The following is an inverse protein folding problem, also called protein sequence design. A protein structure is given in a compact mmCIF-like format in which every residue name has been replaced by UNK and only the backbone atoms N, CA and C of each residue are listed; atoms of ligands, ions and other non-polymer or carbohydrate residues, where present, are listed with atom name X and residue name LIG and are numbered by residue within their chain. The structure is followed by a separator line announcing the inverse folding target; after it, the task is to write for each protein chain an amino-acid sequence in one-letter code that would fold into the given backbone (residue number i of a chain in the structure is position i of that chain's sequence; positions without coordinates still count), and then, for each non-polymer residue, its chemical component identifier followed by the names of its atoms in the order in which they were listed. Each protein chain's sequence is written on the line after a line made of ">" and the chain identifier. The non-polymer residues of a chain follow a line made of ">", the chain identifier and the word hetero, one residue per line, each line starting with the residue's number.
data_IF_762426056487
#
_entry.id   IF_762426056487
#
_cell.length_a   1.000
_cell.length_b   1.000
_cell.length_c   1.000
_cell.angle_alpha   90.00
_cell.angle_beta   90.00
_cell.angle_gamma   90.00
#
_symmetry.space_group_name_H-M   'P 1'
#
loop_
_entity.id
_entity.type
_entity.pdbx_description
1 polymer ?
#
# COMPACT_ATOMS: atom_id res chain seq x y z
N UNK A 1 7.77 -7.51 24.50
CA UNK A 1 7.54 -8.27 22.99
C UNK A 1 7.94 -9.44 23.10
N UNK A 2 7.72 -10.32 21.70
CA UNK A 2 8.49 -11.55 21.31
C UNK A 2 9.66 -11.03 20.16
N UNK A 3 11.06 -11.27 20.19
CA UNK A 3 11.97 -10.56 19.16
C UNK A 3 11.76 -11.11 18.36
N UNK A 4 10.94 -11.50 17.56
CA UNK A 4 10.79 -11.97 16.38
C UNK A 4 9.45 -10.68 15.58
N UNK A 5 8.58 -10.30 16.48
CA UNK A 5 7.50 -9.20 16.26
C UNK A 5 8.38 -8.06 15.87
N UNK A 6 8.46 -7.31 14.51
CA UNK A 6 8.67 -6.24 14.05
C UNK A 6 7.72 -5.11 14.05
N UNK A 7 6.33 -5.16 13.63
CA UNK A 7 5.34 -4.31 13.92
C UNK A 7 4.41 -5.35 14.20
N UNK A 8 3.14 -5.15 14.71
CA UNK A 8 2.11 -5.49 15.07
C UNK A 8 0.26 -5.09 15.19
N UNK A 9 -0.50 -5.31 14.95
CA UNK A 9 -1.75 -4.71 14.58
C UNK A 9 -2.44 -4.58 13.23
N UNK A 10 -1.88 -5.36 12.38
CA UNK A 10 -1.86 -5.71 10.95
C UNK A 10 -3.40 -6.75 10.57
N UNK A 11 -3.91 -6.92 10.00
CA UNK A 11 -4.98 -7.95 9.72
C UNK A 11 -4.57 -9.18 8.95
N UNK A 12 -4.66 -8.45 7.45
CA UNK A 12 -4.21 -9.84 6.53
C UNK A 12 -2.69 -8.72 5.58
N UNK A 13 -1.47 -8.62 5.94
CA UNK A 13 -0.22 -7.83 5.35
C UNK A 13 -0.47 -9.08 4.32
N UNK A 14 -0.63 -8.88 2.86
CA UNK A 14 -0.71 -9.46 1.65
C UNK A 14 0.43 -9.08 1.24
N UNK A 15 1.33 -8.31 0.71
CA UNK A 15 2.39 -8.11 0.12
C UNK A 15 3.42 -6.39 0.92
N UNK A 16 4.34 -6.71 1.41
CA UNK A 16 5.50 -6.12 1.71
C UNK A 16 6.51 -5.68 0.42
N UNK A 17 7.04 -4.45 0.33
CA UNK A 17 8.35 -4.34 0.01
C UNK A 17 8.97 -3.55 0.41
N UNK A 18 10.42 -3.27 0.76
CA UNK A 18 11.14 -2.11 1.13
C UNK A 18 11.75 -1.23 -0.38
N UNK A 19 11.90 -0.09 -0.17
CA UNK A 19 12.31 0.79 -1.23
C UNK A 19 13.76 0.41 -0.85
N UNK A 20 14.72 0.43 -1.80
CA UNK A 20 16.03 0.49 -1.65
C UNK A 20 16.87 1.51 -1.45
N UNK A 21 15.76 2.59 -1.85
CA UNK A 21 16.72 4.33 -1.88
C UNK A 21 16.70 4.99 -0.16
N UNK A 22 15.43 4.46 0.84
CA UNK A 22 15.05 5.12 1.78
C UNK A 22 15.35 4.25 2.69
N UNK A 23 15.11 2.78 2.46
CA UNK A 23 14.99 1.62 3.55
C UNK A 23 13.60 1.24 4.06
N UNK A 24 12.54 2.05 3.79
CA UNK A 24 10.95 2.16 3.92
C UNK A 24 10.42 0.93 3.64
N UNK A 25 9.69 0.41 4.74
CA UNK A 25 8.43 -0.76 4.84
C UNK A 25 7.25 -0.10 4.58
N UNK A 26 6.73 -0.75 3.09
CA UNK A 26 5.41 -0.73 2.93
C UNK A 26 4.76 -1.85 2.82
N UNK A 27 3.37 -1.65 3.46
CA UNK A 27 2.39 -3.22 3.49
C UNK A 27 1.25 -2.56 2.89
N UNK A 28 0.60 -3.14 1.75
CA UNK A 28 -1.00 -3.94 1.96
C UNK A 28 -1.64 -4.48 2.70
N UNK A 29 -2.31 -3.87 3.80
CA UNK A 29 -3.04 -4.46 4.32
C UNK A 29 -4.83 -4.70 4.49
N UNK A 30 -5.23 -5.96 3.66
CA UNK A 30 -6.08 -6.26 3.14
C UNK A 30 -7.11 -6.06 4.30
N UNK A 31 -8.51 -5.76 4.63
CA UNK A 31 -9.77 -5.47 5.38
C UNK A 31 -10.29 -6.58 6.24
N UNK A 32 -11.27 -6.57 7.06
CA UNK A 32 -12.13 -7.87 6.91
C UNK A 32 -13.66 -7.30 6.33
N UNK A 33 -13.94 -6.08 6.13
CA UNK A 33 -14.75 -5.84 5.12
C UNK A 33 -15.53 -4.00 4.65
N UNK A 34 -14.00 -3.62 5.41
CA UNK A 34 -14.69 -2.17 5.53
C UNK A 34 -13.79 -1.39 4.70
N UNK A 35 -12.14 -1.62 5.09
CA UNK A 35 -11.31 -0.58 4.60
C UNK A 35 -9.77 -1.78 4.41
N UNK A 36 -9.63 -1.75 3.19
CA UNK A 36 -8.30 -1.53 2.71
C UNK A 36 -6.81 -0.44 3.26
N UNK A 37 -6.18 -0.88 2.98
CA UNK A 37 -5.10 0.16 3.77
C UNK A 37 -3.59 -0.49 3.44
N UNK A 38 -2.51 0.79 2.66
CA UNK A 38 -1.48 1.14 2.66
C UNK A 38 -0.73 1.88 3.39
N UNK A 39 -0.04 1.33 4.24
CA UNK A 39 0.85 1.11 5.54
C UNK A 39 2.57 1.43 5.52
N UNK A 40 2.85 2.57 5.82
CA UNK A 40 4.38 2.67 6.08
C UNK A 40 4.96 2.61 7.41
N UNK A 41 5.35 1.73 7.12
CA UNK A 41 6.10 0.48 8.37
C UNK A 41 6.79 0.72 9.16
N UNK A 42 6.62 0.84 10.60
CA UNK A 42 7.74 1.51 11.38
C UNK A 42 7.92 0.32 12.54
N UNK A 43 9.48 0.16 13.37
CA UNK A 43 9.48 -0.80 14.04
C UNK A 43 8.65 -0.51 15.42
N UNK A 44 8.32 -1.59 15.91
CA UNK A 44 7.41 -1.32 16.87
C UNK A 44 6.24 -0.83 16.83
N UNK A 45 5.60 -0.27 15.46
CA UNK A 45 4.53 0.05 15.19
C UNK A 45 3.02 -0.86 15.28
N UNK A 46 2.18 0.03 15.98
CA UNK A 46 0.90 -0.47 16.04
C UNK A 46 -0.28 -0.21 14.76
N UNK A 47 -0.44 -0.40 13.98
CA UNK A 47 -1.52 -0.60 13.34
C UNK A 47 -3.27 -0.53 13.32
N UNK A 48 -3.48 -0.85 14.82
CA UNK A 48 -4.47 -0.54 15.44
C UNK A 48 -5.85 -2.30 14.99
N UNK A 49 -5.34 -2.64 14.13
CA UNK A 49 -6.15 -4.31 13.97
C UNK A 49 -5.97 -5.18 15.40
N UNK A 50 -7.24 -5.26 16.21
CA UNK A 50 -8.61 -5.73 15.65
C UNK A 50 -9.46 -4.43 15.92
N UNK A 51 -8.85 -3.21 16.99
CA UNK A 51 -9.86 -2.04 17.41
C UNK A 51 -10.05 -1.17 16.28
N UNK A 52 -9.25 -1.38 15.68
CA UNK A 52 -9.50 -0.49 14.27
C UNK A 52 -9.42 -1.10 12.62
N UNK A 53 -10.14 -0.91 12.06
CA UNK A 53 -10.04 -1.37 10.70
C UNK A 53 -10.29 0.33 9.57
N UNK A 54 -8.73 0.56 9.16
CA UNK A 54 -8.24 1.75 8.96
C UNK A 54 -8.77 3.16 9.68
N UNK A 55 -9.26 3.46 8.99
CA UNK A 55 -9.47 5.11 10.59
C UNK A 55 -10.98 4.52 11.35
N UNK A 56 -11.65 3.47 10.67
CA UNK A 56 -12.92 2.64 11.56
C UNK A 56 -12.68 2.21 12.80
N UNK A 57 -13.85 2.14 13.56
CA UNK A 57 -13.69 1.74 14.87
C UNK A 57 -14.52 -0.06 14.14
N UNK A 58 -13.61 -0.72 14.55
CA UNK A 58 -14.27 -2.28 14.20
C UNK A 58 -14.39 -3.07 15.72
N UNK A 59 -13.64 -3.30 16.57
CA UNK A 59 -14.14 -3.90 18.33
C UNK A 59 -13.89 -2.99 19.02
N UNK A 60 -14.36 -2.41 19.79
CA UNK A 60 -15.66 -2.16 19.24
C UNK A 60 -16.27 -0.92 18.49
N UNK A 61 -17.38 -1.38 17.76
CA UNK A 61 -18.23 -0.36 16.51
C UNK A 61 -18.09 1.18 16.68
N UNK A 62 -17.97 1.33 17.66
CA UNK A 62 -18.20 2.72 18.41
C UNK A 62 -17.04 2.81 19.52
N UNK A 63 -16.33 4.51 19.28
CA UNK A 63 -15.69 4.48 20.68
C UNK A 63 -14.51 4.00 21.03
N UNK A 64 -14.36 3.53 19.69
CA UNK A 64 -12.91 2.65 19.76
C UNK A 64 -11.69 3.68 20.16
N UNK A 65 -10.28 2.86 21.08
CA UNK A 65 -9.46 3.93 21.52
C UNK A 65 -8.65 3.83 20.18
N UNK A 66 -7.65 5.09 20.30
CA UNK A 66 -6.78 4.85 18.68
C UNK A 66 -5.70 5.33 19.12
N UNK A 67 -5.35 5.82 20.69
CA UNK A 67 -3.99 5.79 21.34
C UNK A 67 -2.72 4.88 21.09
N UNK A 68 -1.75 5.91 20.31
CA UNK A 68 -0.37 4.70 20.20
C UNK A 68 -1.20 3.56 18.95
N UNK A 69 -1.37 4.36 17.71
CA UNK A 69 -1.98 3.37 16.82
C UNK A 69 -1.62 4.55 15.70
N UNK A 70 -0.58 3.87 14.64
CA UNK A 70 -0.12 4.71 13.63
C UNK A 70 -1.02 4.21 12.83
N UNK A 71 -1.79 5.05 11.81
CA UNK A 71 -3.00 4.91 11.03
C UNK A 71 -2.30 4.74 9.57
N UNK A 72 -3.00 4.30 8.55
CA UNK A 72 -2.43 3.66 7.53
C UNK A 72 -2.66 5.15 6.71
N UNK A 73 -1.40 4.96 5.67
CA UNK A 73 -1.31 6.30 4.93
C UNK A 73 -1.90 6.91 4.02
N UNK A 74 -2.94 5.73 3.52
CA UNK A 74 -3.65 5.78 2.01
C UNK A 74 -4.83 4.38 2.90
N UNK A 75 -6.01 4.67 2.61
CA UNK A 75 -7.37 3.80 2.71
C UNK A 75 -8.14 3.62 1.66
N UNK A 76 -9.12 2.88 1.25
CA UNK A 76 -10.26 3.37 0.51
C UNK A 76 -11.18 1.95 0.95
N UNK A 77 -12.55 2.21 0.82
CA UNK A 77 -13.27 1.46 0.90
C UNK A 77 -14.03 0.29 -0.12
N UNK A 78 -15.27 -0.50 0.45
CA UNK A 78 -15.48 -1.43 -1.08
C UNK A 78 -15.75 -0.58 -2.34
N UNK A 79 -16.20 0.54 -2.35
CA UNK A 79 -16.59 1.05 -3.81
C UNK A 79 -15.49 1.17 -4.62
N UNK A 80 -14.27 0.82 -4.35
CA UNK A 80 -12.90 1.15 -4.90
C UNK A 80 -11.96 -0.09 -5.32
N UNK A 81 -12.22 -1.00 -4.26
CA UNK A 81 -11.44 -2.24 -4.54
C UNK A 81 -12.02 -3.10 -2.98
N UNK A 82 -11.58 -4.34 -2.88
CA UNK A 82 -11.50 -5.27 -1.72
C UNK A 82 -10.77 -5.93 -1.52
N UNK A 83 -9.64 -6.20 -2.44
CA UNK A 83 -8.55 -6.49 -1.84
C UNK A 83 -7.24 -6.30 -1.99
N UNK A 84 -6.62 -4.86 -1.59
CA UNK A 84 -5.52 -4.64 -1.50
C UNK A 84 -4.54 -5.53 -1.88
N UNK A 85 -3.68 -5.24 -2.87
CA UNK A 85 -2.28 -5.84 -3.25
C UNK A 85 -0.81 -5.29 -2.36
N UNK A 86 -0.74 -4.07 -2.41
CA UNK A 86 0.40 -3.82 -2.29
C UNK A 86 0.91 -3.31 -3.47
N UNK A 87 2.23 -2.44 -3.24
CA UNK A 87 3.18 -1.97 -4.13
C UNK A 87 4.80 -1.68 -3.85
N UNK A 88 5.30 -1.02 -4.88
CA UNK A 88 6.32 -0.56 -4.90
C UNK A 88 6.85 1.31 -5.27
N UNK A 89 7.87 1.90 -4.49
CA UNK A 89 8.14 3.01 -4.92
C UNK A 89 9.07 2.73 -6.13
N UNK A 90 8.32 3.12 -7.73
CA UNK A 90 8.97 3.21 -9.14
C UNK A 90 10.16 3.83 -8.73
N UNK A 91 11.12 3.17 -9.39
CA UNK A 91 12.54 3.15 -9.45
C UNK A 91 13.04 3.55 -11.19
N UNK A 92 12.23 3.52 -11.83
CA UNK A 92 12.27 3.30 -13.48
C UNK A 92 12.67 4.42 -14.40
N UNK A 93 12.93 4.81 -15.65
CA UNK A 93 13.28 5.60 -16.11
C UNK A 93 12.26 5.83 -16.87
N UNK A 94 11.91 4.95 -17.83
CA UNK A 94 10.92 5.25 -18.94
C UNK A 94 9.04 6.05 -18.38
N UNK A 95 9.20 5.94 -17.40
CA UNK A 95 7.94 6.97 -16.32
C UNK A 95 8.67 7.99 -15.90
N UNK A 96 9.07 9.02 -16.47
CA UNK A 96 10.04 10.01 -15.29
C UNK A 96 9.22 10.34 -14.37
N UNK A 97 7.80 10.91 -14.68
CA UNK A 97 6.94 11.23 -13.44
C UNK A 97 6.71 10.95 -12.41
N UNK A 98 6.91 9.30 -12.50
CA UNK A 98 6.46 8.21 -11.07
C UNK A 98 7.94 7.71 -10.38
N UNK A 99 9.07 8.98 -11.01
CA UNK A 99 10.18 8.19 -10.42
C UNK A 99 9.82 9.01 -8.49
N UNK A 100 10.28 7.95 -7.69
CA UNK A 100 9.95 8.21 -6.04
C UNK A 100 8.06 8.39 -5.69
N UNK A 101 7.14 7.57 -6.40
CA UNK A 101 6.36 7.36 -6.14
C UNK A 101 5.60 6.19 -5.99
N UNK A 102 4.92 5.84 -4.68
CA UNK A 102 4.65 4.37 -4.67
C UNK A 102 3.77 4.38 -5.01
N UNK A 103 3.72 3.28 -6.18
CA UNK A 103 1.90 2.52 -6.55
C UNK A 103 1.88 1.36 -6.49
N UNK A 104 0.60 0.65 -6.13
CA UNK A 104 0.05 -0.11 -5.55
C UNK A 104 -1.50 -0.50 -6.51
N UNK A 105 -1.80 -1.58 -6.13
CA UNK A 105 -3.24 -1.99 -6.86
C UNK A 105 -4.15 -3.09 -6.03
N UNK A 106 -4.97 -2.99 -6.60
CA UNK A 106 -6.16 -4.01 -6.11
C UNK A 106 -6.49 -5.32 -6.53
N UNK A 107 -6.39 -6.26 -6.11
CA UNK A 107 -7.09 -7.55 -6.81
C UNK A 107 -8.28 -7.89 -7.13
N UNK A 108 -9.52 -7.40 -6.45
CA UNK A 108 -10.66 -7.26 -7.01
C UNK A 108 -11.03 -6.16 -8.36
N UNK A 109 -10.46 -5.22 -8.48
CA UNK A 109 -10.90 -4.28 -9.20
C UNK A 109 -9.83 -3.89 -10.31
N UNK A 110 -8.34 -4.88 -10.72
CA UNK A 110 -7.62 -4.52 -10.98
C UNK A 110 -6.66 -3.07 -11.63
N UNK A 111 -7.45 -2.08 -10.55
CA UNK A 111 -7.09 -0.65 -10.54
C UNK A 111 -5.39 -0.35 -9.96
N UNK A 112 -4.76 0.42 -10.37
CA UNK A 112 -3.41 1.00 -10.16
C UNK A 112 -3.72 2.53 -9.33
N UNK A 113 -3.06 2.40 -8.52
CA UNK A 113 -2.81 3.80 -8.03
C UNK A 113 -1.30 4.49 -7.84
N UNK A 114 -1.21 5.83 -8.12
CA UNK A 114 -0.07 6.55 -7.40
C UNK A 114 -0.03 7.36 -6.56
N UNK A 115 0.52 6.96 -5.38
CA UNK A 115 0.35 7.26 -4.13
C UNK A 115 2.34 8.18 -3.55
N UNK A 116 2.02 9.31 -3.99
CA UNK A 116 2.80 10.39 -3.74
C UNK A 116 2.28 11.17 -2.44
N UNK A 117 3.69 10.75 -1.20
CA UNK A 117 3.49 11.67 0.11
C UNK A 117 5.07 12.20 -0.26
N UNK A 118 4.99 12.64 1.54
CA UNK A 118 6.10 13.55 2.02
C UNK A 118 6.27 12.46 3.39
N UNK A 119 7.87 11.76 3.27
CA UNK A 119 7.89 11.04 4.46
C UNK A 119 8.15 11.62 5.68
N UNK A 120 8.59 12.82 5.67
CA UNK A 120 8.55 14.03 6.83
C UNK A 120 10.51 13.40 7.44
N UNK A 121 11.11 12.43 6.96
CA UNK A 121 12.09 11.95 7.15
C UNK A 121 12.61 11.78 8.78
N UNK A 122 11.78 11.39 9.12
CA UNK A 122 11.85 11.38 10.75
C UNK A 122 11.71 12.35 11.96
N UNK A 123 11.17 13.80 10.45
CA UNK A 123 10.77 14.66 11.91
C UNK A 123 9.40 15.54 11.70
N UNK A 124 8.56 15.02 10.96
CA UNK A 124 7.22 14.78 10.98
C UNK A 124 6.76 13.33 10.38
N UNK A 125 4.94 14.04 11.03
CA UNK A 125 4.39 12.38 10.29
C UNK A 125 4.22 12.30 8.80
N UNK A 126 4.43 11.14 7.96
CA UNK A 126 4.21 10.97 6.63
C UNK A 126 2.71 11.96 6.44
N UNK A 127 3.09 12.41 5.01
CA UNK A 127 2.12 12.94 4.50
C UNK A 127 1.67 13.37 3.25
N UNK A 128 0.31 12.59 2.95
CA UNK A 128 -0.13 12.10 1.54
C UNK A 128 -0.31 13.59 0.90
N UNK A 129 0.49 13.47 -0.41
CA UNK A 129 0.24 14.96 -1.31
C UNK A 129 -0.17 14.37 -2.79
N UNK A 130 -0.67 13.31 -3.07
CA UNK A 130 -1.58 13.02 -3.88
C UNK A 130 -1.55 11.38 -4.05
N UNK A 131 -3.00 10.97 -4.33
CA UNK A 131 -3.15 9.69 -4.59
C UNK A 131 -3.81 9.61 -5.86
N UNK A 132 -3.49 9.30 -6.89
CA UNK A 132 -4.01 9.28 -8.50
C UNK A 132 -4.50 7.47 -8.96
N UNK A 133 -5.51 7.57 -9.14
CA UNK A 133 -5.66 6.16 -10.73
C UNK A 133 -5.15 6.44 -11.16
N UNK A 134 -4.36 5.83 -11.83
CA UNK A 134 -3.26 6.05 -13.31
C UNK A 134 -4.67 4.94 -14.44
N UNK A 135 -4.64 3.57 -14.00
CA UNK A 135 -5.51 2.66 -14.83
C UNK A 135 -6.25 1.66 -13.94
N UNK A 136 -7.61 1.21 -14.91
CA UNK A 136 -8.45 0.30 -14.33
C UNK A 136 -8.38 -0.90 -15.55
N UNK A 137 -7.95 -1.50 -14.84
CA UNK A 137 -7.50 -3.08 -16.26
C UNK A 137 -8.07 -4.25 -15.94
N UNK A 138 -8.58 -4.96 -16.58
CA UNK A 138 -9.21 -6.52 -16.39
C UNK A 138 -8.00 -7.53 -15.63
N UNK A 139 -6.91 -7.02 -15.21
CA UNK A 139 -6.02 -7.98 -14.25
C UNK A 139 -6.27 -8.44 -13.04
N UNK A 140 -6.48 -9.37 -12.58
CA UNK A 140 -6.26 -9.56 -11.21
C UNK A 140 -5.27 -9.41 -10.38
N UNK A 141 -5.03 -8.82 -10.31
CA UNK A 141 -3.40 -8.17 -10.04
C UNK A 141 -3.06 -8.78 -8.10
N UNK A 142 -2.17 -9.51 -8.42
CA UNK A 142 -1.78 -10.68 -7.29
C UNK A 142 -0.61 -10.93 -6.73
N UNK A 143 0.49 -9.60 -7.29
CA UNK A 143 1.49 -9.17 -6.86
C UNK A 143 2.43 -7.79 -7.86
N UNK A 144 3.19 -7.19 -6.90
CA UNK A 144 4.03 -5.85 -7.88
C UNK A 144 5.30 -6.72 -7.91
N UNK A 145 6.20 -6.35 -9.01
CA UNK A 145 7.77 -6.68 -8.95
C UNK A 145 8.51 -5.95 -9.60
N UNK A 146 9.62 -5.55 -10.01
CA UNK A 146 10.81 -4.78 -10.27
C UNK A 146 11.77 -5.56 -11.25
N UNK A 147 12.34 -4.71 -12.36
CA UNK A 147 13.16 -5.04 -13.21
C UNK A 147 14.77 -4.88 -12.70
N UNK A 148 15.90 -4.95 -13.40
CA UNK A 148 17.20 -4.20 -12.80
C UNK A 148 17.09 -2.73 -12.82
N UNK A 149 16.27 -2.13 -14.28
CA UNK A 149 16.01 -0.58 -14.18
C UNK A 149 15.09 -0.35 -13.00
N UNK A 150 14.67 -0.83 -12.57
CA UNK A 150 13.80 -0.07 -11.51
C UNK A 150 12.16 -0.10 -12.11
N UNK A 151 11.75 -0.67 -13.36
CA UNK A 151 10.43 -0.59 -13.87
C UNK A 151 9.75 -1.94 -13.38
N UNK A 152 8.34 -0.89 -13.37
CA UNK A 152 7.32 -1.95 -12.58
C UNK A 152 6.78 -3.00 -13.44
N UNK A 153 6.19 -4.20 -12.69
CA UNK A 153 5.80 -5.44 -13.56
C UNK A 153 4.34 -5.66 -12.80
N UNK A 154 3.13 -6.06 -12.56
CA UNK A 154 2.20 -6.49 -12.28
C UNK A 154 1.96 -8.31 -12.63
N UNK A 155 2.04 -9.27 -11.99
CA UNK A 155 1.52 -10.63 -12.27
C UNK A 155 -0.22 -10.78 -11.69
N UNK A 156 -0.68 -11.36 -12.79
CA UNK A 156 -2.09 -11.68 -12.54
C UNK A 156 -2.46 -13.14 -12.08
N UNK A 157 -3.34 -12.66 -11.81
CA UNK A 157 -4.16 -14.63 -11.36
C UNK A 157 -4.29 -15.20 -12.53
N UNK A 158 -4.60 -14.66 -13.80
CA UNK A 158 -4.31 -15.36 -15.21
C UNK A 158 -2.79 -16.27 -15.36
N UNK A 159 -1.97 -15.94 -14.86
CA UNK A 159 -0.92 -15.98 -14.71
C UNK A 159 0.17 -15.37 -16.01
N UNK A 160 -0.67 -14.07 -15.93
CA UNK A 160 0.39 -13.62 -16.83
C UNK A 160 1.43 -12.12 -16.24
N UNK A 161 2.44 -11.83 -16.54
CA UNK A 161 3.52 -10.84 -15.77
C UNK A 161 3.28 -9.83 -17.25
N UNK A 162 2.49 -8.40 -16.52
CA UNK A 162 2.43 -7.38 -17.43
C UNK A 162 3.42 -6.04 -16.79
N UNK A 163 4.15 -5.41 -18.19
CA UNK A 163 5.00 -4.30 -17.80
C UNK A 163 3.84 -3.10 -17.79
N UNK A 164 4.11 -2.38 -16.78
CA UNK A 164 3.57 -0.89 -16.65
C UNK A 164 4.48 0.24 -17.56
N UNK A 165 3.66 1.01 -18.47
CA UNK A 165 3.97 1.24 -19.44
C UNK A 165 3.84 2.93 -19.32
N UNK A 166 4.36 3.96 -20.31
CA UNK A 166 3.08 5.11 -20.40
C UNK A 166 2.58 5.07 -21.39
N UNK A 167 1.32 5.54 -20.78
CA UNK A 167 0.32 5.41 -22.07
C UNK A 167 0.35 6.44 -23.47
N UNK A 168 -0.11 6.50 -24.59
CA UNK A 168 0.36 7.05 -25.63
C UNK A 168 -0.30 8.77 -25.31
N UNK A 169 0.37 9.53 -25.96
CA UNK A 169 -0.15 10.90 -25.82
C UNK A 169 -0.95 11.62 -26.75
#
# INVERSE_FOLDING_TARGET
>A
GRPEVWAYGLRNPWRFSFDPQTGDLWVGDVGQGGREEINLVERGGNYGWNRLEGSLCFAPKRGCDTEGVISPLAEYDHTFGCSITGGHEYGGKSIEWLRGIYVYGDFCSGRIWALKYFDGRGVAEPVVVSNLQLVDTEVQITSFGEDADGELYVTGFDGGVYKIVAGPE
#
